data_IF_654964174450
#
_entry.id   IF_654964174450
#
_cell.length_a   1.000
_cell.length_b   1.000
_cell.length_c   1.000
_cell.angle_alpha   90.00
_cell.angle_beta   90.00
_cell.angle_gamma   90.00
#
_symmetry.space_group_name_H-M   'P 1'
#
loop_
_entity.id
_entity.type
_entity.pdbx_description
1 polymer ?
#
# COMPACT_ATOMS: atom_id res chain seq x y z
N UNK A 1 20.16 -86.78 -6.85
CA UNK A 1 19.52 -85.80 -6.91
C UNK A 1 20.13 -84.93 -6.00
N UNK A 2 20.88 -83.90 -6.78
CA UNK A 2 21.21 -82.92 -6.04
C UNK A 2 20.45 -81.68 -5.65
N UNK A 3 20.20 -81.85 -3.73
CA UNK A 3 19.33 -80.54 -3.36
C UNK A 3 19.50 -79.37 -3.84
N UNK A 4 18.70 -78.53 -4.01
CA UNK A 4 19.04 -77.40 -4.39
C UNK A 4 19.08 -75.93 -2.81
N UNK A 5 20.04 -76.11 -2.04
CA UNK A 5 19.82 -75.57 -0.88
C UNK A 5 20.38 -74.13 -1.14
N UNK A 6 21.12 -74.07 -2.11
CA UNK A 6 21.22 -72.01 -2.42
C UNK A 6 20.29 -71.41 -3.14
N UNK A 7 19.82 -71.94 -3.64
CA UNK A 7 18.69 -70.80 -4.96
C UNK A 7 17.27 -70.68 -4.22
N UNK A 8 16.68 -71.36 -2.81
CA UNK A 8 15.83 -71.01 -2.14
C UNK A 8 16.11 -69.45 -1.14
N UNK A 9 17.33 -69.88 -0.71
CA UNK A 9 17.91 -68.25 0.30
C UNK A 9 18.06 -67.24 -0.66
N UNK A 10 19.08 -67.49 -1.76
CA UNK A 10 18.95 -66.01 -2.70
C UNK A 10 17.95 -65.29 -3.14
N UNK A 11 16.41 -66.39 -3.27
CA UNK A 11 15.36 -65.92 -3.89
C UNK A 11 14.59 -64.97 -2.91
N UNK A 12 14.68 -65.74 -1.29
CA UNK A 12 14.34 -65.39 -0.10
C UNK A 12 15.13 -64.15 -0.01
N UNK A 13 16.53 -64.00 0.05
CA UNK A 13 17.17 -62.64 0.03
C UNK A 13 17.20 -61.45 -0.85
N UNK A 14 16.63 -61.79 -2.08
CA UNK A 14 16.70 -61.26 -3.31
C UNK A 14 14.80 -60.54 -2.84
N UNK A 15 13.72 -61.46 -2.78
CA UNK A 15 12.70 -60.78 -2.47
C UNK A 15 12.32 -59.94 -0.78
N UNK A 16 13.01 -60.19 0.12
CA UNK A 16 13.27 -59.20 1.26
C UNK A 16 13.98 -58.05 0.61
N UNK A 17 15.24 -57.71 -0.46
CA UNK A 17 15.73 -56.86 -0.45
C UNK A 17 14.68 -55.80 -1.59
N UNK A 18 13.82 -56.22 -2.12
CA UNK A 18 13.26 -55.58 -3.13
C UNK A 18 12.56 -54.85 -2.15
N UNK A 19 11.26 -56.16 -1.06
CA UNK A 19 10.50 -55.54 -0.02
C UNK A 19 10.94 -54.13 0.88
N UNK A 20 12.17 -54.58 0.98
CA UNK A 20 12.91 -53.53 1.94
C UNK A 20 12.99 -52.25 1.34
N UNK A 21 13.90 -51.86 -0.09
CA UNK A 21 13.36 -50.75 -0.93
C UNK A 21 12.25 -49.81 -1.28
N UNK A 22 11.52 -51.30 -1.45
CA UNK A 22 9.93 -50.75 -1.58
C UNK A 22 9.33 -49.87 -0.53
N UNK A 23 9.53 -50.27 0.97
CA UNK A 23 9.80 -49.92 2.14
C UNK A 23 9.53 -48.30 2.53
N UNK A 24 10.93 -48.51 1.93
CA UNK A 24 11.88 -47.26 2.11
C UNK A 24 11.40 -46.36 1.43
N UNK A 25 11.22 -46.22 -0.16
CA UNK A 25 10.60 -45.41 -1.15
C UNK A 25 8.76 -45.04 -0.56
N UNK A 26 8.45 -45.69 0.08
CA UNK A 26 7.16 -45.86 0.91
C UNK A 26 6.96 -44.60 1.91
N UNK A 27 7.66 -45.13 3.07
CA UNK A 27 8.09 -44.12 4.03
C UNK A 27 8.76 -43.00 3.92
N UNK A 28 9.52 -42.57 2.72
CA UNK A 28 10.41 -41.48 2.12
C UNK A 28 9.01 -40.58 1.45
N UNK A 29 8.47 -41.13 0.77
CA UNK A 29 7.17 -40.23 0.26
C UNK A 29 5.66 -40.03 1.44
N UNK A 30 5.91 -40.63 2.07
CA UNK A 30 5.05 -40.79 3.47
C UNK A 30 5.13 -39.45 3.97
N UNK A 31 6.84 -39.36 4.35
CA UNK A 31 7.26 -38.02 4.77
C UNK A 31 7.04 -36.94 4.07
N UNK A 32 7.56 -36.74 2.96
CA UNK A 32 7.30 -35.69 2.37
C UNK A 32 5.95 -34.93 2.07
N UNK A 33 4.71 -36.00 1.92
CA UNK A 33 3.58 -35.80 2.01
C UNK A 33 2.95 -35.16 3.17
N UNK A 34 3.55 -35.78 4.45
CA UNK A 34 3.27 -35.04 5.65
C UNK A 34 3.84 -33.65 5.85
N UNK A 35 5.25 -33.33 5.47
CA UNK A 35 5.58 -32.20 5.18
C UNK A 35 5.19 -31.14 4.47
N UNK A 36 4.71 -31.51 3.38
CA UNK A 36 4.00 -30.57 2.09
C UNK A 36 2.56 -30.01 3.21
N UNK A 37 1.89 -31.00 3.30
CA UNK A 37 0.84 -30.72 4.03
C UNK A 37 0.43 -29.70 5.56
N UNK A 38 1.56 -30.46 6.24
CA UNK A 38 1.86 -29.18 7.24
C UNK A 38 2.23 -27.76 6.92
N UNK A 39 3.43 -27.78 5.81
CA UNK A 39 3.64 -26.47 5.44
C UNK A 39 2.35 -25.39 4.56
N UNK A 40 1.28 -26.42 3.92
CA UNK A 40 -0.13 -25.97 3.29
C UNK A 40 -0.76 -25.15 4.50
N UNK A 41 -1.12 -26.21 5.61
CA UNK A 41 -2.09 -25.95 6.80
C UNK A 41 -1.45 -24.12 7.62
N UNK A 42 0.66 -24.48 7.57
CA UNK A 42 0.92 -23.48 8.07
C UNK A 42 0.75 -21.85 7.36
N UNK A 43 0.83 -22.07 5.90
CA UNK A 43 0.34 -20.95 5.04
C UNK A 43 -0.96 -20.55 5.14
N UNK A 44 -2.07 -21.64 5.07
CA UNK A 44 -3.47 -20.92 5.39
C UNK A 44 -3.56 -20.51 6.66
N UNK A 45 -3.45 -21.24 7.62
CA UNK A 45 -3.42 -20.42 9.11
C UNK A 45 -3.02 -18.95 9.24
N UNK A 46 -1.68 -18.54 8.75
CA UNK A 46 -0.69 -17.59 8.73
C UNK A 46 -2.21 -16.22 7.56
N UNK A 47 -2.25 -16.90 6.54
CA UNK A 47 -3.47 -16.31 6.20
C UNK A 47 -4.57 -15.79 6.85
N UNK A 48 -4.95 -16.75 7.53
CA UNK A 48 -6.45 -16.35 8.60
C UNK A 48 -5.75 -15.58 9.61
N UNK A 49 -4.70 -15.34 10.18
CA UNK A 49 -4.03 -14.34 11.14
C UNK A 49 -4.15 -13.11 10.61
N UNK A 50 -3.88 -13.02 9.12
CA UNK A 50 -3.73 -12.01 7.86
C UNK A 50 -4.93 -11.30 8.12
N UNK A 51 -5.99 -11.73 7.68
CA UNK A 51 -7.32 -11.51 7.77
C UNK A 51 -7.33 -11.15 9.02
N UNK A 52 -7.43 -11.75 10.33
CA UNK A 52 -7.89 -11.26 11.44
C UNK A 52 -7.37 -9.71 11.80
N UNK A 53 -5.96 -9.57 11.57
CA UNK A 53 -5.19 -7.96 11.53
C UNK A 53 -6.66 -7.22 10.61
N UNK A 54 -7.10 -7.60 9.75
CA UNK A 54 -7.98 -6.64 8.88
C UNK A 54 -9.76 -6.59 9.72
N UNK A 55 -9.68 -7.51 10.36
CA UNK A 55 -10.84 -6.67 11.35
C UNK A 55 -10.72 -6.39 12.59
N UNK A 56 -9.24 -6.38 13.04
CA UNK A 56 -8.83 -5.67 14.15
C UNK A 56 -8.26 -4.44 13.72
N UNK A 57 -7.89 -4.54 12.65
CA UNK A 57 -8.10 -2.76 11.69
C UNK A 57 -9.66 -2.19 12.07
N UNK A 58 -10.75 -2.88 11.07
CA UNK A 58 -11.94 -2.41 10.64
C UNK A 58 -12.55 -1.90 12.32
N UNK A 59 -11.84 -2.36 13.36
CA UNK A 59 -12.51 -2.69 14.53
C UNK A 59 -11.93 -1.26 15.31
N UNK A 60 -10.77 -0.74 14.84
CA UNK A 60 -10.22 0.09 15.70
C UNK A 60 -10.49 1.69 14.60
N UNK A 61 -10.98 1.20 13.50
CA UNK A 61 -11.17 2.65 12.66
C UNK A 61 -12.71 2.78 12.91
N UNK A 62 -13.71 1.85 13.17
CA UNK A 62 -14.93 2.00 13.38
C UNK A 62 -15.39 3.04 15.02
N UNK A 63 -14.48 2.33 16.03
CA UNK A 63 -14.41 2.71 17.14
C UNK A 63 -13.96 4.16 16.93
N UNK A 64 -12.73 4.59 16.87
CA UNK A 64 -12.00 5.96 16.29
C UNK A 64 -12.99 6.95 15.67
N UNK A 65 -14.15 6.38 14.79
CA UNK A 65 -15.14 7.57 14.72
C UNK A 65 -16.17 7.73 15.22
N UNK A 66 -16.12 6.93 16.17
CA UNK A 66 -17.55 6.85 17.46
C UNK A 66 -16.63 8.06 18.29
N UNK A 67 -15.66 8.23 18.82
CA UNK A 67 -14.80 8.56 19.22
C UNK A 67 -14.07 10.84 18.88
N UNK A 68 -14.51 10.73 17.52
CA UNK A 68 -14.09 11.78 16.69
C UNK A 68 -14.70 11.75 15.23
N UNK A 69 -14.90 13.06 14.92
CA UNK A 69 -14.89 13.29 13.61
C UNK A 69 -13.48 14.05 12.65
N UNK A 70 -12.18 13.53 13.36
CA UNK A 70 -10.88 14.59 12.97
C UNK A 70 -10.20 13.29 12.87
N UNK A 71 -9.09 13.08 11.33
CA UNK A 71 -8.43 11.62 11.36
C UNK A 71 -7.31 12.32 12.07
N UNK A 72 -5.98 12.16 12.57
CA UNK A 72 -4.46 12.52 12.61
C UNK A 72 -3.71 11.28 13.77
N UNK A 73 -2.32 11.49 12.78
CA UNK A 73 -1.18 10.87 13.41
C UNK A 73 -1.06 10.38 14.86
N UNK A 74 -1.83 10.63 15.48
CA UNK A 74 -1.75 11.06 17.27
C UNK A 74 -3.10 9.94 17.87
N UNK A 75 -3.75 9.07 16.66
CA UNK A 75 -4.94 8.37 17.23
C UNK A 75 -4.40 6.76 17.40
N UNK A 76 -4.97 5.98 18.21
CA UNK A 76 -4.82 4.57 18.60
C UNK A 76 -4.52 3.82 17.25
N UNK A 77 -5.68 4.07 16.25
CA UNK A 77 -5.04 3.73 14.83
C UNK A 77 -3.72 3.71 13.93
N UNK A 78 -3.00 5.02 14.19
CA UNK A 78 -2.15 5.11 13.82
C UNK A 78 -1.18 5.03 14.13
N UNK A 79 -0.82 4.13 15.26
CA UNK A 79 0.38 3.62 16.06
C UNK A 79 1.33 2.65 15.31
N UNK A 80 2.15 2.58 14.97
CA UNK A 80 3.11 2.21 14.46
C UNK A 80 3.51 0.79 15.23
N UNK A 81 3.03 0.86 16.25
CA UNK A 81 3.83 -0.47 17.21
C UNK A 81 2.74 -1.83 17.42
N UNK A 82 1.28 -1.18 16.67
CA UNK A 82 0.27 -2.15 17.00
C UNK A 82 1.00 -3.30 16.54
N UNK A 83 1.26 -4.69 17.69
CA UNK A 83 1.44 -6.45 18.04
C UNK A 83 0.64 -6.97 18.75
N UNK A 84 -0.10 -8.42 18.11
CA UNK A 84 -0.98 -9.00 18.82
C UNK A 84 -0.10 -10.34 18.76
N UNK A 85 0.22 -11.09 20.03
CA UNK A 85 0.77 -12.68 20.17
C UNK A 85 -0.28 -13.61 19.71
N UNK A 86 0.14 -14.26 19.12
CA UNK A 86 -0.49 -15.71 18.23
C UNK A 86 -0.51 -17.01 19.47
N UNK A 87 -1.82 -17.68 19.54
CA UNK A 87 -1.89 -18.82 20.24
C UNK A 87 -0.70 -20.03 20.16
N UNK A 88 -0.43 -20.28 18.90
CA UNK A 88 0.50 -21.28 18.45
C UNK A 88 1.59 -20.75 18.22
N UNK A 89 2.16 -19.51 18.91
CA UNK A 89 3.13 -18.69 18.92
C UNK A 89 3.49 -17.61 17.89
N UNK A 90 4.25 -16.59 17.73
CA UNK A 90 4.63 -15.92 16.91
C UNK A 90 3.91 -14.67 17.13
N UNK A 91 3.49 -13.75 15.95
CA UNK A 91 2.96 -12.37 16.25
C UNK A 91 2.37 -11.92 14.85
N UNK A 92 1.27 -11.30 15.17
CA UNK A 92 0.78 -10.70 13.99
C UNK A 92 1.09 -8.99 14.48
N UNK A 93 1.89 -8.45 13.22
CA UNK A 93 1.79 -6.76 13.47
C UNK A 93 1.32 -6.08 12.30
N UNK A 94 0.46 -4.99 13.14
CA UNK A 94 -0.58 -4.14 12.42
C UNK A 94 -0.52 -2.67 12.07
N UNK A 95 -0.10 -2.46 10.80
CA UNK A 95 0.00 -0.77 10.49
C UNK A 95 -1.23 -0.25 9.77
N UNK A 96 -1.94 0.62 9.64
CA UNK A 96 -2.65 1.28 9.45
C UNK A 96 -2.09 2.53 9.06
N UNK A 97 -2.37 3.34 7.64
CA UNK A 97 -2.55 4.42 7.30
C UNK A 97 -3.17 5.11 6.43
N UNK A 98 -3.72 6.59 6.50
CA UNK A 98 -3.86 7.16 5.80
C UNK A 98 -4.02 7.08 4.74
N UNK A 99 -4.79 6.83 3.85
CA UNK A 99 -4.76 7.75 2.24
C UNK A 99 -4.86 8.92 1.62
N UNK A 100 -6.18 9.72 2.78
CA UNK A 100 -6.39 10.68 2.08
C UNK A 100 -4.82 11.76 2.65
N UNK A 101 -3.95 11.57 3.22
CA UNK A 101 -2.91 12.43 3.55
C UNK A 101 -1.93 12.22 2.25
N UNK A 102 -2.08 11.51 1.28
CA UNK A 102 -1.21 11.51 0.46
C UNK A 102 -2.05 12.63 -0.67
N UNK A 103 -1.09 12.86 -2.03
CA UNK A 103 -1.88 13.67 -3.49
C UNK A 103 -2.63 12.62 -4.04
N UNK A 104 -4.00 13.08 -4.08
CA UNK A 104 -4.64 11.63 -4.80
C UNK A 104 -4.78 12.31 -6.73
N UNK A 105 -3.84 11.34 -7.40
CA UNK A 105 -3.82 11.07 -8.22
C UNK A 105 -5.43 11.84 -9.03
N UNK A 106 -6.38 11.45 -8.90
CA UNK A 106 -7.32 10.87 -9.72
C UNK A 106 -8.43 12.53 -9.48
N UNK A 107 -7.77 13.48 -8.52
CA UNK A 107 -8.29 14.78 -8.28
C UNK A 107 -8.12 15.59 -9.07
N UNK A 108 -7.20 15.67 -10.63
CA UNK A 108 -6.69 16.17 -11.66
C UNK A 108 -8.26 15.97 -12.51
N UNK A 109 -8.98 14.54 -12.58
CA UNK A 109 -10.37 13.83 -13.65
C UNK A 109 -11.45 15.46 -12.62
N UNK A 110 -11.32 15.69 -11.83
CA UNK A 110 -12.26 17.13 -11.60
C UNK A 110 -12.38 18.43 -12.24
N UNK A 111 -13.50 18.48 -12.91
CA UNK A 111 -13.88 19.34 -14.29
C UNK A 111 -13.84 21.13 -13.10
N UNK A 112 -13.52 21.84 -14.34
CA UNK A 112 -12.85 23.47 -13.94
C UNK A 112 -12.10 23.79 -13.03
N UNK A 113 -12.21 24.64 -12.45
CA UNK A 113 -10.87 24.90 -11.45
C UNK A 113 -10.67 23.98 -10.36
N UNK A 114 -10.82 23.14 -9.56
CA UNK A 114 -10.37 21.92 -8.71
C UNK A 114 -9.58 21.29 -9.74
N UNK A 115 -9.56 20.90 -11.07
CA UNK A 115 -8.88 19.79 -11.82
C UNK A 115 -7.34 21.08 -11.83
N UNK A 116 -7.86 21.93 -12.26
CA UNK A 116 -6.79 22.93 -12.63
C UNK A 116 -5.89 22.85 -11.31
N UNK A 117 -5.97 23.69 -10.33
CA UNK A 117 -5.96 23.56 -9.00
C UNK A 117 -4.87 22.55 -8.83
N UNK A 118 -5.68 21.28 -8.76
CA UNK A 118 -4.71 19.49 -8.49
C UNK A 118 -3.69 19.50 -9.58
N UNK A 119 -3.98 20.09 -10.82
CA UNK A 119 -2.58 19.71 -11.63
C UNK A 119 -1.36 20.69 -10.99
N UNK A 120 -2.12 21.99 -10.94
CA UNK A 120 -1.15 22.64 -10.34
C UNK A 120 -0.47 22.70 -9.37
N UNK A 121 -0.60 21.71 -8.23
CA UNK A 121 -0.17 21.01 -7.07
C UNK A 121 0.51 20.14 -7.38
N UNK A 122 0.10 19.19 -7.92
CA UNK A 122 1.29 17.68 -8.85
C UNK A 122 1.97 18.47 -9.79
N UNK A 123 2.47 19.34 -10.72
CA UNK A 123 3.42 19.96 -11.00
C UNK A 123 4.51 20.20 -9.74
N UNK A 124 4.10 21.49 -9.30
CA UNK A 124 5.15 21.27 -7.83
C UNK A 124 5.68 20.33 -6.68
N UNK A 125 4.46 19.15 -6.78
CA UNK A 125 5.07 17.70 -6.21
C UNK A 125 6.15 17.39 -7.10
N UNK A 126 5.94 17.18 -8.25
CA UNK A 126 7.09 16.34 -8.99
C UNK A 126 8.23 17.87 -9.11
N UNK A 127 8.36 18.95 -8.94
CA UNK A 127 9.39 19.85 -8.67
C UNK A 127 10.29 20.20 -7.66
N UNK A 128 9.57 19.48 -6.25
CA UNK A 128 9.81 19.46 -5.20
C UNK A 128 10.53 18.09 -4.84
N UNK A 129 10.10 16.97 -5.44
CA UNK A 129 10.74 15.54 -5.81
C UNK A 129 11.61 15.56 -6.93
N UNK A 130 12.38 16.50 -7.59
CA UNK A 130 12.67 16.90 -8.20
C UNK A 130 12.74 16.02 -9.77
N UNK A 131 11.33 15.70 -10.18
CA UNK A 131 11.17 14.94 -10.94
C UNK A 131 10.46 15.68 -12.17
N UNK A 132 10.33 15.45 -13.66
CA UNK A 132 9.95 15.84 -14.77
C UNK A 132 8.78 16.19 -14.78
N UNK A 133 8.30 17.42 -14.91
CA UNK A 133 7.27 18.33 -15.00
C UNK A 133 6.46 17.44 -16.33
N UNK A 134 6.39 17.05 -17.11
CA UNK A 134 5.79 16.14 -18.19
C UNK A 134 5.11 15.16 -17.92
N UNK A 135 5.47 14.53 -16.52
CA UNK A 135 4.85 13.45 -15.96
C UNK A 135 3.00 13.75 -15.80
N UNK A 136 3.18 15.62 -15.26
CA UNK A 136 1.98 15.86 -14.79
C UNK A 136 0.80 16.41 -16.15
N UNK A 137 1.10 16.50 -17.31
CA UNK A 137 0.86 16.85 -18.65
C UNK A 137 0.32 15.03 -18.96
N UNK A 138 0.77 14.30 -18.92
CA UNK A 138 0.84 13.10 -19.16
C UNK A 138 -0.10 12.02 -18.06
N UNK A 139 -0.03 12.10 -17.04
CA UNK A 139 -1.53 12.59 -16.12
C UNK A 139 -2.83 12.81 -16.45
N UNK A 140 -2.35 13.93 -16.76
CA UNK A 140 -3.81 14.49 -17.17
C UNK A 140 -4.26 13.78 -18.47
N UNK A 141 -3.77 13.53 -19.25
CA UNK A 141 -4.34 12.53 -20.46
C UNK A 141 -4.05 11.27 -20.38
N UNK A 142 -3.87 10.83 -19.16
CA UNK A 142 -4.65 9.21 -19.00
C UNK A 142 -5.72 9.33 -18.05
N UNK A 143 -5.95 10.58 -17.57
CA UNK A 143 -7.29 10.43 -16.82
C UNK A 143 -8.71 11.28 -17.71
N UNK A 144 -8.49 12.24 -18.40
CA UNK A 144 -9.59 13.10 -19.37
C UNK A 144 -10.25 11.81 -20.46
N UNK A 145 -10.73 11.88 -21.54
CA UNK A 145 -11.55 10.93 -21.95
C UNK A 145 -11.68 11.16 -23.23
N UNK A 146 -10.97 12.72 -23.85
CA UNK A 146 -10.55 12.70 -25.23
C UNK A 146 -9.15 12.71 -25.55
N UNK A 147 -8.88 12.48 -26.82
CA UNK A 147 -7.40 12.10 -27.77
C UNK A 147 -6.58 13.02 -27.60
N UNK A 148 -6.82 14.39 -27.44
CA UNK A 148 -6.04 16.30 -27.73
C UNK A 148 -4.97 16.00 -27.07
N UNK A 149 -3.34 15.98 -27.08
CA UNK A 149 -2.52 15.95 -25.69
C UNK A 149 -2.70 17.38 -25.62
N UNK A 150 -2.38 16.86 -23.68
CA UNK A 150 -2.38 18.45 -23.03
C UNK A 150 -0.65 18.66 -23.23
N UNK A 151 -0.80 19.88 -22.89
CA UNK A 151 0.55 20.47 -22.70
C UNK A 151 1.28 20.46 -23.42
N UNK A 152 2.95 20.60 -23.22
CA UNK A 152 3.74 20.62 -24.64
C UNK A 152 4.24 19.07 -24.77
N UNK A 153 3.77 18.06 -23.45
CA UNK A 153 4.69 16.85 -23.51
C UNK A 153 3.34 15.97 -23.10
N UNK A 154 2.46 16.25 -23.19
CA UNK A 154 0.77 14.98 -23.23
C UNK A 154 1.22 13.90 -24.10
N UNK A 155 0.49 13.07 -23.69
CA UNK A 155 0.42 11.95 -24.89
C UNK A 155 -0.41 10.96 -24.65
N UNK A 156 -1.08 10.80 -25.65
CA UNK A 156 -2.62 9.71 -25.85
C UNK A 156 -2.35 8.42 -26.29
N UNK A 157 -3.36 7.98 -26.97
CA UNK A 157 -3.46 6.78 -27.62
C UNK A 157 -1.90 6.62 -28.49
N UNK A 158 -1.46 7.59 -29.76
CA UNK A 158 -0.82 7.58 -30.62
C UNK A 158 0.66 7.01 -30.04
N UNK A 159 1.05 8.25 -29.02
CA UNK A 159 2.18 7.91 -28.41
C UNK A 159 2.18 6.38 -27.26
N UNK A 160 1.50 5.97 -26.76
CA UNK A 160 1.63 4.74 -26.18
C UNK A 160 1.65 3.59 -27.32
N UNK A 161 1.14 3.41 -28.70
CA UNK A 161 1.01 2.56 -29.56
C UNK A 161 2.00 2.49 -29.91
N UNK A 162 3.31 3.47 -30.01
CA UNK A 162 4.54 3.22 -30.21
C UNK A 162 5.77 2.26 -29.11
N UNK A 163 4.69 2.04 -27.93
CA UNK A 163 5.57 1.30 -27.10
C UNK A 163 6.20 -0.15 -27.50
N UNK A 164 6.70 -1.04 -27.06
CA UNK A 164 6.95 -2.43 -26.56
C UNK A 164 6.24 -2.68 -25.51
N UNK A 165 5.46 -3.93 -24.82
CA UNK A 165 4.13 -4.10 -25.49
C UNK A 165 3.23 -2.67 -25.79
N UNK A 166 3.02 -2.43 -26.57
CA UNK A 166 1.94 -1.39 -26.88
C UNK A 166 0.91 -1.08 -26.48
N UNK A 167 0.23 -0.09 -25.68
CA UNK A 167 -0.86 -0.69 -25.15
C UNK A 167 -1.74 1.47 -24.95
N UNK A 168 -3.16 1.41 -24.78
CA UNK A 168 -3.70 2.72 -24.94
C UNK A 168 -3.69 3.60 -23.39
N UNK A 169 -3.98 4.98 -23.67
CA UNK A 169 -4.88 5.21 -22.37
C UNK A 169 -5.53 4.76 -21.28
N UNK A 170 -5.79 5.36 -19.87
CA UNK A 170 -6.08 4.70 -19.37
C UNK A 170 -7.89 5.25 -19.46
N UNK A 171 -8.56 4.04 -18.63
CA UNK A 171 -10.01 4.35 -18.83
C UNK A 171 -10.80 5.64 -17.95
N UNK A 172 -9.80 6.90 -17.76
CA UNK A 172 -10.05 8.06 -16.80
C UNK A 172 -10.19 7.94 -15.69
N UNK A 173 -9.61 7.00 -15.20
CA UNK A 173 -9.14 6.85 -13.53
C UNK A 173 -8.11 5.87 -13.60
N UNK A 174 -7.22 6.29 -12.41
CA UNK A 174 -6.07 5.27 -12.14
C UNK A 174 -7.02 4.20 -10.67
N UNK A 175 -7.01 3.22 -10.58
CA UNK A 175 -7.48 2.18 -10.15
C UNK A 175 -6.34 1.95 -9.18
N UNK A 176 -4.36 1.64 -9.30
CA UNK A 176 -3.65 1.79 -8.69
C UNK A 176 -2.85 2.54 -8.80
N UNK A 177 -1.96 2.94 -7.97
CA UNK A 177 -0.63 4.15 -7.88
C UNK A 177 0.17 3.68 -8.77
N UNK A 178 0.85 2.25 -9.25
CA UNK A 178 1.27 1.25 -10.15
C UNK A 178 0.64 1.57 -11.52
N UNK A 179 -0.08 2.00 -11.89
CA UNK A 179 -0.26 2.62 -13.33
C UNK A 179 0.46 3.63 -13.83
N UNK A 180 0.86 4.60 -12.56
CA UNK A 180 2.11 5.67 -12.59
C UNK A 180 2.97 5.27 -13.78
N UNK A 181 3.27 3.77 -14.00
CA UNK A 181 4.50 3.25 -14.33
C UNK A 181 4.41 2.92 -15.95
N UNK A 182 3.06 3.07 -16.44
CA UNK A 182 2.72 3.01 -17.74
C UNK A 182 2.61 4.41 -18.83
N UNK A 183 2.79 5.24 -17.11
CA UNK A 183 2.80 6.87 -18.02
C UNK A 183 4.18 6.70 -18.93
N UNK A 184 4.49 7.73 -20.00
CA UNK A 184 5.06 7.90 -21.06
C UNK A 184 6.60 8.10 -20.43
N UNK A 185 7.39 7.37 -20.80
CA UNK A 185 8.73 8.13 -19.82
C UNK A 185 8.82 7.65 -18.25
N UNK A 186 8.19 7.54 -17.38
CA UNK A 186 8.03 6.96 -16.30
C UNK A 186 9.59 6.17 -15.96
N UNK A 187 10.31 6.49 -15.25
CA UNK A 187 11.31 5.48 -15.06
C UNK A 187 11.27 4.86 -13.44
N UNK A 188 11.85 3.71 -13.40
CA UNK A 188 11.47 3.23 -11.58
C UNK A 188 11.89 3.97 -10.95
N UNK A 189 13.14 4.60 -11.20
CA UNK A 189 13.69 5.60 -9.97
C UNK A 189 12.57 6.55 -10.38
N UNK A 190 11.97 7.14 -10.63
CA UNK A 190 11.17 8.45 -10.57
C UNK A 190 9.43 7.76 -9.80
N UNK A 191 9.27 6.38 -10.43
CA UNK A 191 7.81 5.75 -9.63
C UNK A 191 8.42 5.56 -9.03
N UNK A 192 9.29 5.17 -7.86
CA UNK A 192 9.52 4.83 -6.20
C UNK A 192 9.90 6.61 -5.83
N UNK A 193 10.22 7.49 -6.38
CA UNK A 193 10.11 8.29 -6.06
C UNK A 193 8.59 9.06 -5.20
N UNK A 194 7.88 9.13 -6.20
CA UNK A 194 6.88 9.70 -6.33
C UNK A 194 5.74 8.89 -5.75
N UNK A 195 5.49 7.85 -5.69
CA UNK A 195 4.57 6.53 -4.93
C UNK A 195 4.51 6.91 -3.69
N UNK A 196 5.19 6.93 -2.51
CA UNK A 196 5.15 7.31 -1.06
C UNK A 196 4.18 8.74 -0.65
N UNK A 197 4.04 9.69 -2.09
CA UNK A 197 3.44 10.95 -1.80
C UNK A 197 2.19 11.25 -2.29
N UNK A 198 2.05 10.09 -3.17
CA UNK A 198 0.44 9.73 -3.74
C UNK A 198 -0.45 9.06 -3.73
N UNK A 199 -1.32 8.98 -4.04
CA UNK A 199 -2.83 7.84 -3.80
C UNK A 199 -4.12 7.89 -4.99
N UNK A 200 -4.27 6.59 -5.04
CA UNK A 200 -5.40 6.18 -6.18
C UNK A 200 -7.18 6.44 -5.82
N UNK A 201 -7.71 7.74 -5.39
CA UNK A 201 -8.74 7.31 -4.51
C UNK A 201 -9.73 7.92 -5.35
N UNK A 202 -11.44 7.84 -4.68
CA UNK A 202 -12.11 8.71 -5.60
C UNK A 202 -11.60 10.24 -5.70
N UNK A 203 -11.91 10.42 -6.64
CA UNK A 203 -11.89 12.23 -7.27
C UNK A 203 -12.28 12.89 -6.38
N UNK A 204 -13.10 12.71 -5.79
CA UNK A 204 -13.32 13.52 -4.60
C UNK A 204 -13.03 14.24 -3.12
N UNK A 205 -12.43 12.93 -3.21
CA UNK A 205 -11.46 13.01 -1.38
C UNK A 205 -10.93 13.77 -1.83
N UNK A 206 -10.98 14.46 -0.84
CA UNK A 206 -10.02 15.38 -0.12
C UNK A 206 -8.76 15.48 0.92
N UNK A 207 -7.41 16.27 0.43
CA UNK A 207 -6.20 16.14 1.50
C UNK A 207 -6.43 15.99 2.62
N UNK A 208 -6.33 14.82 3.55
CA UNK A 208 -6.30 15.38 5.12
C UNK A 208 -5.05 16.00 5.65
N UNK A 209 -5.51 16.83 5.56
CA UNK A 209 -3.99 17.92 6.30
C UNK A 209 -3.20 17.56 7.86
N UNK A 210 -4.18 16.79 8.75
CA UNK A 210 -3.47 16.31 9.73
C UNK A 210 -2.65 15.24 9.48
N UNK A 211 -2.69 14.35 8.61
CA UNK A 211 -1.34 13.34 8.04
C UNK A 211 -0.58 13.56 6.72
N UNK A 212 -0.95 14.21 5.76
CA UNK A 212 -0.43 15.01 5.24
C UNK A 212 1.57 14.90 5.71
N UNK A 213 2.40 14.25 4.20
CA UNK A 213 3.58 14.73 4.61
C UNK A 213 4.50 16.16 4.36
N UNK A 214 5.58 16.29 4.81
CA UNK A 214 6.12 17.44 4.14
C UNK A 214 5.93 17.81 2.86
N UNK A 215 6.41 16.78 2.23
CA UNK A 215 6.44 17.18 0.39
C UNK A 215 4.92 17.22 -0.37
N UNK A 216 4.08 16.67 0.33
CA UNK A 216 2.72 16.79 0.07
C UNK A 216 1.94 18.47 0.48
N UNK A 217 2.22 18.66 1.87
CA UNK A 217 1.80 20.14 2.09
C UNK A 217 2.71 21.19 1.36
N UNK A 218 3.83 20.61 0.81
CA UNK A 218 4.92 21.88 -0.02
C UNK A 218 4.02 21.98 -1.48
N UNK A 219 3.28 21.27 -1.72
CA UNK A 219 2.66 21.04 -3.05
C UNK A 219 1.87 22.02 -3.29
N UNK A 220 1.19 22.55 -1.92
CA UNK A 220 -0.29 23.50 -1.71
C UNK A 220 0.04 24.80 -1.99
N UNK A 221 1.17 25.29 -1.65
CA UNK A 221 1.70 26.83 -2.39
C UNK A 221 2.85 26.95 -3.05
N UNK A 222 3.14 27.89 -3.51
CA UNK A 222 4.72 28.25 -4.41
C UNK A 222 5.85 28.49 -3.36
N UNK A 223 6.61 28.02 -3.44
CA UNK A 223 8.14 28.27 -2.35
C UNK A 223 7.88 28.31 -0.92
N UNK A 224 6.80 27.18 -0.49
CA UNK A 224 6.90 26.94 0.82
C UNK A 224 8.14 26.70 1.61
N UNK A 225 8.56 27.04 2.39
CA UNK A 225 9.88 26.90 3.35
C UNK A 225 9.69 25.70 4.28
N UNK A 226 10.72 24.54 4.45
CA UNK A 226 10.80 23.96 5.12
C UNK A 226 10.67 24.46 6.34
N UNK A 227 10.62 25.66 7.25
CA UNK A 227 10.42 26.20 8.46
C UNK A 227 8.75 25.99 8.58
N UNK A 228 8.15 26.83 7.84
CA UNK A 228 6.85 26.82 7.69
C UNK A 228 5.80 25.89 7.75
N UNK A 229 6.36 24.52 6.95
CA UNK A 229 5.89 23.62 6.93
C UNK A 229 6.10 22.82 7.52
N UNK A 230 6.90 22.62 8.88
CA UNK A 230 7.80 21.94 10.13
C UNK A 230 6.88 22.85 11.14
N UNK A 231 6.66 24.03 10.83
CA UNK A 231 5.55 24.89 11.83
C UNK A 231 4.18 23.91 11.71
N UNK A 232 3.85 23.62 10.58
CA UNK A 232 2.49 23.33 9.96
C UNK A 232 2.03 21.51 10.66
N UNK A 233 3.00 21.12 10.41
CA UNK A 233 3.32 19.81 11.18
C UNK A 233 3.42 19.85 12.70
N UNK A 234 3.96 20.42 13.11
CA UNK A 234 3.86 20.71 14.92
C UNK A 234 2.53 21.45 15.41
N UNK A 235 2.20 22.16 14.49
CA UNK A 235 0.36 22.73 14.95
C UNK A 235 -0.33 22.01 14.82
N UNK A 236 -0.23 20.92 14.25
CA UNK A 236 -1.01 19.78 14.40
C UNK A 236 -1.51 19.18 15.83
N UNK A 237 0.10 19.44 16.51
CA UNK A 237 -0.60 18.41 17.81
C UNK A 237 -0.69 17.46 17.81
N UNK A 238 -1.81 16.85 19.53
CA UNK A 238 -2.07 15.66 19.17
C UNK A 238 -3.52 15.23 18.91
N UNK A 239 -3.99 16.33 18.59
CA UNK A 239 -5.61 17.08 18.16
C UNK A 239 -5.65 17.06 16.78
N UNK A 240 -4.92 17.07 15.80
CA UNK A 240 -5.24 17.47 14.37
C UNK A 240 -5.47 18.87 14.76
N UNK A 241 -5.70 19.68 13.58
CA UNK A 241 -6.56 20.50 13.25
C UNK A 241 -8.15 20.48 12.90
N UNK A 242 -8.62 20.84 13.76
CA UNK A 242 -10.35 21.06 13.37
C UNK A 242 -11.27 21.29 11.82
N UNK A 243 -9.96 22.30 11.18
CA UNK A 243 -10.46 23.23 10.15
C UNK A 243 -9.57 23.38 9.16
N UNK A 244 -9.42 22.76 7.91
CA UNK A 244 -8.82 23.16 7.03
C UNK A 244 -7.85 24.86 6.68
N UNK A 245 -8.64 25.49 7.24
CA UNK A 245 -8.68 26.53 7.47
C UNK A 245 -7.77 27.29 8.52
N UNK A 246 -7.00 26.19 9.28
CA UNK A 246 -6.08 27.01 10.56
C UNK A 246 -4.66 26.75 9.53
N UNK A 247 -4.36 25.31 8.59
CA UNK A 247 -3.80 25.55 7.76
C UNK A 247 -3.35 26.45 7.13
N UNK A 248 -4.73 26.87 5.97
CA UNK A 248 -4.38 28.18 5.26
C UNK A 248 -3.82 29.64 5.60
N UNK A 249 -4.42 29.37 7.07
CA UNK A 249 -3.82 30.64 7.40
C UNK A 249 -2.65 30.84 7.80
N UNK A 250 -2.44 29.58 8.50
CA UNK A 250 -0.88 29.55 9.41
C UNK A 250 0.25 29.77 7.86
N UNK A 251 -0.11 29.61 6.74
CA UNK A 251 0.65 29.32 4.72
C UNK A 251 -0.10 30.96 4.30
N UNK A 252 -0.85 31.55 5.15
CA UNK A 252 -1.24 32.98 3.95
C UNK A 252 -0.07 33.55 3.47
N UNK A 253 0.56 33.54 3.43
CA UNK A 253 1.92 34.07 2.78
C UNK A 253 2.28 33.34 1.30
N UNK A 254 1.19 32.02 1.26
CA UNK A 254 1.86 31.53 0.16
C UNK A 254 0.90 31.45 -0.82
N UNK A 255 -0.64 31.94 -0.40
CA UNK A 255 -1.56 31.74 -1.31
C UNK A 255 -2.34 30.64 -1.29
N UNK A 256 -1.66 29.97 -0.08
CA UNK A 256 -2.84 28.28 -0.02
C UNK A 256 -4.11 28.88 -0.49
N UNK A 257 -5.02 28.07 -1.69
CA UNK A 257 -6.32 27.57 -1.48
C UNK A 257 -6.81 26.67 -0.28
N UNK A 258 -7.79 26.75 0.20
CA UNK A 258 -8.61 25.69 1.01
C UNK A 258 -9.21 24.73 0.48
N UNK A 259 -9.84 25.17 -0.65
CA UNK A 259 -10.01 23.88 -1.59
C UNK A 259 -9.33 22.42 -2.08
N UNK A 260 -10.55 21.23 -1.53
CA UNK A 260 -10.04 19.95 -1.45
C UNK A 260 -8.77 19.58 -0.70
N UNK A 261 -9.11 20.40 0.44
CA UNK A 261 -8.50 19.80 1.85
C UNK A 261 -9.28 19.68 2.65
N UNK A 262 -9.32 18.46 3.95
CA UNK A 262 -9.91 17.79 4.60
C UNK A 262 -8.96 17.57 6.16
N UNK A 263 -9.37 17.25 6.87
CA UNK A 263 -9.16 17.03 7.97
C UNK A 263 -9.46 15.73 9.00
N UNK A 264 -10.53 15.31 8.19
CA UNK A 264 -10.91 13.61 8.29
C UNK A 264 -10.58 12.43 7.23
N UNK A 265 -10.41 11.04 7.52
CA UNK A 265 -10.56 10.49 6.39
C UNK A 265 -11.06 9.24 6.03
N UNK A 266 -11.74 8.58 5.13
CA UNK A 266 -12.56 7.66 4.66
C UNK A 266 -11.89 6.60 4.06
N UNK A 267 -10.38 6.06 3.69
CA UNK A 267 -9.26 5.82 3.12
C UNK A 267 -8.39 5.25 3.57
N UNK A 268 -7.77 3.87 4.18
CA UNK A 268 -7.23 3.47 5.00
C UNK A 268 -6.40 2.27 4.09
N UNK A 269 -5.24 2.16 4.31
CA UNK A 269 -4.42 1.26 3.61
C UNK A 269 -3.86 0.81 5.28
N UNK A 270 -4.21 -0.70 5.32
CA UNK A 270 -3.62 -1.76 6.44
C UNK A 270 -3.13 -2.53 5.90
N UNK A 271 -1.83 -2.49 6.78
CA UNK A 271 -0.92 -3.56 6.28
C UNK A 271 -0.74 -4.95 7.85
N UNK A 272 -0.76 -6.21 7.28
CA UNK A 272 -0.88 -6.83 8.12
C UNK A 272 0.49 -8.41 8.19
N UNK A 273 0.98 -7.95 8.77
CA UNK A 273 2.53 -9.18 8.95
C UNK A 273 2.18 -10.05 9.82
N UNK A 274 2.59 -11.50 9.54
CA UNK A 274 2.37 -12.36 10.31
C UNK A 274 3.59 -13.34 10.35
N UNK A 275 3.99 -13.12 11.91
CA UNK A 275 5.06 -13.97 11.62
C UNK A 275 5.06 -15.46 12.82
N UNK A 276 4.62 -16.90 11.96
CA UNK A 276 4.41 -18.00 12.50
C UNK A 276 5.78 -18.99 12.26
N UNK A 277 5.74 -19.34 13.37
CA UNK A 277 6.99 -20.22 13.05
C UNK A 277 8.31 -19.46 12.11
N UNK A 278 8.48 -20.53 11.28
CA UNK A 278 9.75 -20.00 10.28
C UNK A 278 8.66 -18.82 8.94
N UNK A 279 7.98 -18.94 8.56
CA UNK A 279 6.38 -18.14 7.82
C UNK A 279 5.97 -17.22 8.35
N UNK A 280 6.55 -16.31 7.38
CA UNK A 280 6.11 -14.57 6.90
C UNK A 280 5.25 -14.46 6.05
N UNK A 281 3.56 -13.69 6.40
CA UNK A 281 2.76 -13.91 5.61
C UNK A 281 2.53 -12.33 5.79
N UNK A 282 2.80 -11.33 5.00
CA UNK A 282 1.79 -10.18 4.37
C UNK A 282 0.54 -9.59 3.44
N UNK A 283 -0.41 -9.21 4.51
CA UNK A 283 -1.76 -8.54 3.52
C UNK A 283 -1.43 -7.21 3.68
N UNK A 284 -2.06 -6.65 2.45
CA UNK A 284 -2.25 -5.17 1.77
C UNK A 284 -3.59 -5.17 1.75
N UNK A 285 -4.41 -4.65 3.00
CA UNK A 285 -5.71 -4.22 2.52
C UNK A 285 -6.43 -2.49 2.75
N UNK A 286 -7.32 -2.70 1.77
CA UNK A 286 -7.52 -0.90 1.31
C UNK A 286 -9.13 -0.98 1.55
N UNK A 287 -9.12 -0.11 2.77
CA UNK A 287 -10.20 0.38 3.60
C UNK A 287 -11.37 1.17 3.43
N UNK A 288 -12.67 1.27 3.32
CA UNK A 288 -13.08 2.37 3.47
C UNK A 288 -14.40 2.61 4.40
N UNK A 289 -14.20 3.48 5.22
CA UNK A 289 -14.63 3.68 6.71
C UNK A 289 -15.76 4.66 5.69
N UNK A 290 -17.02 4.37 5.80
CA UNK A 290 -18.59 5.29 5.91
C UNK A 290 -18.85 6.03 7.07
N UNK A 291 -19.66 7.44 6.51
CA UNK A 291 -20.29 7.95 7.97
C UNK A 291 -20.87 7.24 8.88
N UNK A 292 -21.42 6.26 8.29
CA UNK A 292 -21.88 5.27 9.21
C UNK A 292 -21.20 4.37 10.43
N UNK A 293 -20.08 4.76 10.16
CA UNK A 293 -19.10 3.77 10.97
C UNK A 293 -19.07 1.98 10.28
N UNK A 294 -19.70 1.99 8.91
CA UNK A 294 -19.11 0.18 8.63
C UNK A 294 -17.88 0.59 7.72
N UNK A 295 -17.08 -0.13 7.84
CA UNK A 295 -16.21 -0.54 7.34
C UNK A 295 -15.47 -1.28 6.10
N UNK A 296 -15.85 -0.80 4.82
CA UNK A 296 -15.82 -1.73 4.13
C UNK A 296 -14.29 -2.60 3.31
N UNK A 297 -14.15 -3.60 2.83
CA UNK A 297 -12.76 -3.79 2.50
C UNK A 297 -12.92 -3.81 0.54
N UNK A 298 -12.18 -2.99 0.18
CA UNK A 298 -12.20 -2.61 -1.10
C UNK A 298 -10.88 -3.20 -1.83
N UNK A 299 -10.24 -3.84 -1.55
CA UNK A 299 -9.41 -4.99 -2.52
C UNK A 299 -8.28 -5.16 -1.14
N UNK A 300 -7.47 -6.56 -2.15
CA UNK A 300 -6.23 -6.69 -1.25
C UNK A 300 -5.32 -6.90 -1.84
N UNK A 301 -3.78 -6.77 -1.63
CA UNK A 301 -3.13 -7.34 -1.70
C UNK A 301 -1.91 -8.12 -1.32
N UNK A 302 -1.60 -9.44 -1.91
CA UNK A 302 -0.57 -10.47 -0.98
C UNK A 302 0.49 -10.16 -1.83
N UNK A 303 1.00 -9.42 -2.67
CA UNK A 303 2.63 -8.95 -3.53
C UNK A 303 3.45 -8.03 -2.87
N UNK A 304 2.84 -7.43 -1.46
CA UNK A 304 3.70 -6.04 -0.98
C UNK A 304 4.50 -6.83 -0.04
N UNK A 305 6.02 -6.28 -0.16
CA UNK A 305 6.17 -6.13 0.89
C UNK A 305 6.17 -5.95 2.44
N UNK A 306 6.85 -6.62 3.43
CA UNK A 306 6.13 -6.23 4.61
C UNK A 306 6.49 -5.28 4.88
N UNK A 307 6.00 -5.39 6.49
CA UNK A 307 6.65 -4.20 7.41
C UNK A 307 7.88 -3.77 7.44
N UNK A 308 8.75 -2.77 7.32
CA UNK A 308 9.73 -1.85 7.14
C UNK A 308 10.20 -2.75 8.75
N UNK A 309 11.39 -3.25 9.17
CA UNK A 309 12.46 -3.67 10.38
C UNK A 309 11.74 -2.13 11.29
N UNK A 310 11.53 -2.37 12.63
CA UNK A 310 11.53 -0.97 13.37
C UNK A 310 13.03 0.00 13.10
N UNK A 311 13.28 0.79 13.37
CA UNK A 311 14.51 1.88 13.45
C UNK A 311 15.01 1.16 14.91
N UNK A 312 16.07 1.15 14.34
CA UNK A 312 17.07 0.63 15.42
C UNK A 312 17.39 1.73 16.58
N UNK A 313 16.97 1.93 17.75
CA UNK A 313 17.17 2.72 18.34
C UNK A 313 18.74 2.79 18.56
N UNK A 314 19.38 3.90 18.40
CA UNK A 314 20.95 3.87 18.74
C UNK A 314 20.78 4.15 20.16
N UNK A 315 20.90 2.86 21.40
CA UNK A 315 21.48 2.88 22.40
C UNK A 315 22.42 4.93 22.88
N UNK A 316 21.39 5.34 23.27
CA UNK A 316 22.51 6.47 23.52
C UNK A 316 23.63 6.70 24.84
N UNK A 317 25.08 6.13 24.27
CA UNK A 317 25.53 5.85 25.28
C UNK A 317 26.26 7.49 26.10
#
# INVERSE_FOLDING_TARGET
MRRQRGVALITVLLVVALVTVVCAALLLRQQLAIRSTGNQLLVRQAQYYAEGGELVAKALLRRDLSEGQVDHLAEAWANPRLRFPLDEGGELRLRIEDLSGRFNLNSLSVNGEAGELALLRLRRLLQGLQLSPAYADRLRDWLDLDQDPSGMAGAEDDQYLLLKPAYRTGPGVIADVSELRLLLGMSEVDYRRLAPFVSALPKDVELNVNTAGAQVLACLGDGIPDSALKAVIEGRGRTGYREPSAVTQQLSAYAVSPRGLGIASQYFRVTTEVLLGDRRQVLTSYLQRGNDGRVRLMGRDLGQEGLAPPPVEESKQ
#
